data_IF_853631815204
#
_entry.id   IF_853631815204
#
_cell.length_a   1.000
_cell.length_b   1.000
_cell.length_c   1.000
_cell.angle_alpha   90.00
_cell.angle_beta   90.00
_cell.angle_gamma   90.00
#
_symmetry.space_group_name_H-M   'P 1'
#
loop_
_entity.id
_entity.type
_entity.pdbx_description
1 polymer ?
#
# COMPACT_ATOMS: atom_id res chain seq x y z
N UNK A 1 -1.72 -16.12 27.21
CA UNK A 1 -2.28 -16.45 25.93
C UNK A 1 -0.93 -17.32 24.68
N UNK A 2 -1.73 -17.86 24.39
CA UNK A 2 -0.89 -18.02 22.71
C UNK A 2 -1.55 -17.78 21.66
N UNK A 3 -1.09 -17.24 20.49
CA UNK A 3 -1.44 -16.46 19.41
C UNK A 3 -0.97 -16.44 17.92
N UNK A 4 -1.78 -16.53 16.89
CA UNK A 4 -1.22 -17.07 15.86
C UNK A 4 -1.63 -15.55 14.69
N UNK A 5 -0.78 -15.42 14.56
CA UNK A 5 -1.04 -14.23 13.37
C UNK A 5 -0.79 -15.03 11.82
N UNK A 6 -1.96 -14.83 10.90
CA UNK A 6 -1.76 -14.64 9.77
C UNK A 6 -1.10 -13.46 9.06
N UNK A 7 -0.57 -14.31 8.06
CA UNK A 7 0.48 -12.48 7.75
C UNK A 7 0.56 -12.99 5.80
N UNK A 8 0.90 -11.99 5.29
CA UNK A 8 1.44 -12.31 3.85
C UNK A 8 2.63 -13.08 3.17
N UNK A 9 2.87 -13.69 2.70
CA UNK A 9 4.21 -14.55 2.68
C UNK A 9 5.25 -13.37 1.98
N UNK A 10 6.09 -13.39 3.29
CA UNK A 10 7.03 -11.81 2.45
C UNK A 10 6.99 -10.48 3.30
N UNK A 11 6.20 -10.86 4.56
CA UNK A 11 6.06 -9.55 5.16
C UNK A 11 6.25 -9.63 6.48
N UNK A 12 7.08 -10.80 7.15
CA UNK A 12 7.27 -10.78 8.32
C UNK A 12 7.82 -9.75 9.04
N UNK A 13 9.02 -9.13 8.96
CA UNK A 13 9.76 -8.04 9.13
C UNK A 13 9.04 -6.66 9.43
N UNK A 14 7.76 -6.72 8.73
CA UNK A 14 6.55 -5.88 9.03
C UNK A 14 5.82 -5.71 10.23
N UNK A 15 5.08 -6.95 10.23
CA UNK A 15 4.13 -7.59 10.96
C UNK A 15 5.04 -7.69 12.36
N UNK A 16 6.03 -8.01 12.65
CA UNK A 16 6.98 -8.16 13.66
C UNK A 16 6.94 -6.17 13.89
N UNK A 17 7.62 -5.49 13.58
CA UNK A 17 7.68 -4.25 13.21
C UNK A 17 6.33 -3.90 14.24
N UNK A 18 5.17 -3.75 13.74
CA UNK A 18 3.90 -3.45 13.99
C UNK A 18 3.54 -3.89 15.33
N UNK A 19 3.96 -4.86 15.45
CA UNK A 19 3.10 -5.52 16.78
C UNK A 19 4.16 -5.26 18.04
N UNK A 20 5.30 -5.29 18.05
CA UNK A 20 6.34 -4.89 19.24
C UNK A 20 6.33 -3.35 19.26
N UNK A 21 5.73 -2.70 18.52
CA UNK A 21 6.07 -1.38 18.46
C UNK A 21 4.48 -1.11 19.20
N UNK A 22 3.70 -1.88 18.95
CA UNK A 22 2.41 -1.38 19.64
C UNK A 22 1.85 -2.20 20.75
N UNK A 23 2.68 -3.43 20.90
CA UNK A 23 2.78 -4.80 22.08
C UNK A 23 3.83 -4.67 22.48
N UNK A 24 4.95 -3.77 22.83
CA UNK A 24 6.22 -4.28 23.47
C UNK A 24 6.70 -5.45 24.42
N UNK A 25 5.56 -5.75 25.07
CA UNK A 25 5.42 -6.90 25.94
C UNK A 25 5.11 -8.13 25.55
N UNK A 26 5.15 -8.20 24.16
CA UNK A 26 4.96 -9.51 23.46
C UNK A 26 5.75 -10.79 23.36
N UNK A 27 5.82 -11.68 23.98
CA UNK A 27 7.27 -12.72 23.54
C UNK A 27 6.79 -13.61 22.18
N UNK A 28 7.55 -13.16 21.01
CA UNK A 28 7.38 -13.92 19.83
C UNK A 28 8.34 -15.32 20.08
N UNK A 29 7.42 -16.67 20.02
CA UNK A 29 7.38 -17.74 20.10
C UNK A 29 7.85 -18.37 18.87
N UNK A 30 7.35 -18.73 17.54
CA UNK A 30 7.82 -18.72 16.47
C UNK A 30 7.74 -18.26 14.85
N UNK A 31 8.59 -18.38 13.93
CA UNK A 31 8.11 -16.97 12.86
C UNK A 31 8.25 -18.39 11.73
N UNK A 32 7.20 -18.04 10.63
CA UNK A 32 7.00 -18.81 9.59
C UNK A 32 6.63 -18.07 8.26
N UNK A 33 6.70 -18.29 7.36
CA UNK A 33 6.89 -17.21 6.00
C UNK A 33 5.20 -17.43 6.14
N UNK A 34 4.41 -17.74 6.76
CA UNK A 34 2.58 -17.02 6.57
C UNK A 34 2.37 -17.00 8.04
N UNK A 35 3.21 -16.92 8.84
CA UNK A 35 2.37 -16.93 10.45
C UNK A 35 3.63 -16.73 11.53
N UNK A 36 3.50 -15.86 12.36
CA UNK A 36 3.87 -15.54 14.01
C UNK A 36 3.20 -16.28 14.59
N UNK A 37 4.02 -16.67 15.86
CA UNK A 37 3.50 -17.30 16.67
C UNK A 37 3.84 -16.66 17.89
N UNK A 38 2.80 -15.94 18.52
CA UNK A 38 3.51 -15.25 19.98
C UNK A 38 2.98 -15.41 20.84
N UNK A 39 3.34 -14.70 22.39
CA UNK A 39 2.29 -15.29 23.75
C UNK A 39 1.94 -13.74 24.25
N UNK A 40 1.63 -13.28 24.99
CA UNK A 40 0.86 -12.16 25.44
C UNK A 40 -0.51 -12.30 26.40
N UNK A 41 -0.21 -11.57 27.22
CA UNK A 41 -1.24 -11.22 28.38
C UNK A 41 -2.49 -10.16 28.05
N UNK A 42 -2.99 -9.89 26.50
CA UNK A 42 -3.55 -9.19 26.11
C UNK A 42 -5.15 -9.84 25.51
N UNK A 43 -5.97 -9.36 25.39
CA UNK A 43 -7.06 -10.06 25.07
C UNK A 43 -7.11 -9.93 23.25
N UNK A 44 -7.51 -10.69 22.50
CA UNK A 44 -7.81 -10.93 21.49
C UNK A 44 -8.16 -9.67 20.82
N UNK A 45 -9.32 -8.97 21.12
CA UNK A 45 -10.10 -8.40 20.75
C UNK A 45 -9.74 -6.75 20.65
N UNK A 46 -7.78 -6.73 21.67
CA UNK A 46 -7.16 -5.08 21.58
C UNK A 46 -6.44 -5.25 20.42
N UNK A 47 -6.24 -6.77 19.70
CA UNK A 47 -5.09 -6.35 18.18
C UNK A 47 -6.08 -5.97 17.26
N UNK A 48 -7.49 -5.91 17.18
CA UNK A 48 -7.86 -5.32 16.04
C UNK A 48 -7.59 -3.97 15.45
N UNK A 49 -6.11 -3.25 15.95
CA UNK A 49 -5.56 -2.16 16.16
C UNK A 49 -4.03 -2.73 14.84
N UNK A 50 -4.13 -3.57 15.15
CA UNK A 50 -2.67 -4.23 14.12
C UNK A 50 -3.34 -4.37 12.42
N UNK A 51 -2.96 -3.83 11.59
CA UNK A 51 -3.22 -3.52 10.17
C UNK A 51 -2.24 -4.23 9.22
N UNK A 52 -0.88 -5.10 9.47
CA UNK A 52 -0.22 -5.52 8.77
C UNK A 52 -0.45 -6.53 8.59
N UNK A 53 -0.99 -7.96 9.78
CA UNK A 53 -1.07 -9.05 9.47
C UNK A 53 -3.16 -8.88 9.07
N UNK A 54 -3.18 -10.03 8.13
CA UNK A 54 -4.55 -10.39 7.37
C UNK A 54 -5.07 -10.95 8.92
N UNK A 55 -4.76 -11.97 9.85
CA UNK A 55 -5.89 -12.46 10.74
C UNK A 55 -5.46 -12.85 11.87
N UNK A 56 -5.91 -12.83 13.45
CA UNK A 56 -5.34 -13.21 14.37
C UNK A 56 -6.06 -14.38 14.93
N UNK A 57 -5.28 -15.03 15.59
CA UNK A 57 -6.51 -16.28 16.22
C UNK A 57 -5.48 -16.58 17.67
N UNK A 58 -6.50 -16.81 18.44
CA UNK A 58 -6.15 -17.94 19.86
C UNK A 58 -6.23 -19.13 19.74
N UNK A 59 -5.88 -19.91 20.96
CA UNK A 59 -5.73 -21.21 21.25
C UNK A 59 -7.03 -21.42 21.39
N UNK A 60 -8.00 -20.84 21.71
CA UNK A 60 -9.58 -20.79 22.08
C UNK A 60 -10.14 -21.04 20.36
N UNK A 61 -9.54 -20.93 19.76
CA UNK A 61 -10.03 -20.34 18.07
C UNK A 61 -10.61 -20.04 17.50
N UNK A 62 -11.08 -18.92 18.47
CA UNK A 62 -11.33 -17.43 18.03
C UNK A 62 -10.12 -16.64 16.99
N UNK A 63 -11.03 -16.64 15.88
CA UNK A 63 -10.34 -15.78 14.95
C UNK A 63 -11.37 -14.13 14.57
N UNK A 64 -9.99 -13.55 14.41
CA UNK A 64 -10.42 -12.56 13.81
C UNK A 64 -9.62 -11.68 12.82
N UNK A 65 -10.75 -11.37 11.29
CA UNK A 65 -9.85 -10.83 10.49
C UNK A 65 -9.34 -9.43 10.59
N UNK A 66 -8.44 -9.28 10.76
CA UNK A 66 -7.79 -7.77 10.43
C UNK A 66 -7.67 -7.02 9.01
N UNK A 67 -7.73 -8.04 7.95
CA UNK A 67 -7.38 -7.37 6.99
C UNK A 67 -8.61 -6.42 6.37
N UNK A 68 -10.23 -6.66 7.13
CA UNK A 68 -11.06 -6.38 6.77
C UNK A 68 -11.03 -4.76 7.41
N UNK A 69 -11.78 -3.97 6.14
CA UNK A 69 -11.83 -2.50 6.72
C UNK A 69 -13.15 -2.09 6.57
N UNK A 70 -14.06 -1.79 7.42
CA UNK A 70 -15.31 -1.31 7.61
C UNK A 70 -15.73 -0.17 6.73
N UNK A 71 -14.56 0.49 6.27
CA UNK A 71 -14.95 1.69 5.06
C UNK A 71 -15.06 1.00 3.77
N UNK A 72 -14.35 -0.19 3.57
CA UNK A 72 -14.04 -0.38 2.34
C UNK A 72 -15.22 -1.46 1.57
N UNK A 73 -15.80 -0.81 1.28
CA UNK A 73 -17.38 -1.65 0.65
C UNK A 73 -17.43 -1.25 -0.50
N UNK A 74 -16.46 -0.73 -1.82
CA UNK A 74 -16.54 -0.55 -2.91
C UNK A 74 -15.16 -1.69 -3.29
N UNK A 75 -14.85 -2.13 -4.10
CA UNK A 75 -13.91 -2.98 -4.78
C UNK A 75 -13.94 -2.88 -6.35
N UNK A 76 -12.59 -2.93 -6.98
CA UNK A 76 -12.17 -2.84 -8.19
C UNK A 76 -11.68 -4.45 -8.65
N UNK A 77 -11.23 -4.84 -9.90
CA UNK A 77 -10.86 -5.91 -10.45
C UNK A 77 -8.76 -5.55 -9.81
N UNK A 78 -8.57 -6.90 -9.12
CA UNK A 78 -7.16 -6.28 -8.75
C UNK A 78 -6.74 -5.51 -7.81
N UNK A 79 -7.70 -4.77 -7.03
CA UNK A 79 -7.59 -4.27 -6.09
C UNK A 79 -6.71 -4.40 -4.89
N UNK A 80 -5.96 -4.05 -4.28
CA UNK A 80 -4.64 -4.06 -3.12
C UNK A 80 -5.40 -4.25 -2.14
N UNK A 81 -4.93 -5.79 -1.37
CA UNK A 81 -5.18 -5.92 -0.16
C UNK A 81 -5.07 -4.89 0.89
N UNK A 82 -5.35 -5.08 2.00
CA UNK A 82 -5.43 -3.22 2.72
C UNK A 82 -4.70 -4.04 3.75
N UNK A 83 -4.26 -5.15 4.02
CA UNK A 83 -2.78 -5.14 4.91
C UNK A 83 -1.16 -4.99 4.18
N UNK A 84 -1.37 -5.32 3.10
CA UNK A 84 -0.53 -5.06 1.80
C UNK A 84 -0.16 -3.89 1.37
N UNK A 85 -1.58 -3.06 1.58
CA UNK A 85 -1.46 -1.59 1.44
C UNK A 85 -0.63 -0.64 2.59
N UNK A 86 -1.27 -1.23 4.15
CA UNK A 86 -0.45 -0.73 5.26
C UNK A 86 0.86 -0.92 5.24
N UNK A 87 1.23 -1.81 4.73
CA UNK A 87 2.98 -2.43 4.74
C UNK A 87 3.65 -1.54 3.76
N UNK A 88 2.85 -1.31 2.63
CA UNK A 88 3.42 -0.15 1.45
C UNK A 88 3.38 1.31 2.07
N UNK A 89 2.63 1.21 2.92
CA UNK A 89 2.05 2.93 3.54
C UNK A 89 3.93 2.68 4.81
N UNK A 90 3.93 1.56 5.39
CA UNK A 90 5.23 1.53 6.75
C UNK A 90 6.54 1.83 5.75
N UNK A 91 6.68 0.99 4.36
CA UNK A 91 7.72 1.72 4.11
C UNK A 91 7.75 2.56 3.45
N UNK A 92 7.16 3.08 2.99
CA UNK A 92 7.39 4.67 2.36
C UNK A 92 7.78 5.61 3.22
N UNK A 93 7.91 5.46 4.78
CA UNK A 93 8.27 6.10 5.96
C UNK A 93 6.92 7.35 6.25
N UNK A 94 5.98 7.20 5.98
CA UNK A 94 4.96 8.31 5.85
C UNK A 94 5.11 9.32 6.80
N UNK A 95 4.99 10.89 6.81
CA UNK A 95 5.10 11.84 7.98
C UNK A 95 3.68 12.52 7.52
N UNK A 96 3.25 13.10 8.73
CA UNK A 96 1.77 13.83 8.84
C UNK A 96 1.89 15.18 7.68
N UNK A 97 3.42 15.74 7.10
CA UNK A 97 3.22 16.74 6.41
C UNK A 97 3.36 16.28 4.61
N UNK A 98 3.01 14.81 4.70
CA UNK A 98 3.00 14.39 3.25
C UNK A 98 2.23 14.55 2.28
N UNK A 99 2.40 14.76 0.93
CA UNK A 99 0.98 14.76 0.21
C UNK A 99 1.50 13.56 -0.58
N UNK A 100 0.54 12.83 -0.50
CA UNK A 100 1.11 11.66 -1.26
C UNK A 100 0.23 11.60 -3.28
N UNK A 101 0.71 11.21 -3.95
CA UNK A 101 0.19 10.32 -5.09
C UNK A 101 -0.16 9.18 -5.18
N UNK A 102 -1.54 8.72 -5.74
CA UNK A 102 -1.50 7.60 -6.24
C UNK A 102 -1.86 7.68 -7.63
N UNK A 103 -1.37 7.28 -8.70
CA UNK A 103 -1.40 7.71 -9.91
C UNK A 103 -2.49 6.13 -10.78
N UNK A 104 -2.73 5.08 -9.99
CA UNK A 104 -3.06 4.14 -10.79
C UNK A 104 -4.54 3.84 -8.90
N UNK A 105 -5.10 4.56 -8.34
CA UNK A 105 -5.53 4.79 -7.25
C UNK A 105 -7.18 3.49 -7.20
N UNK A 106 -7.06 3.19 -8.56
CA UNK A 106 -8.61 2.45 -8.22
C UNK A 106 -9.53 2.28 -7.53
N UNK A 107 -10.21 1.57 -5.85
CA UNK A 107 -10.76 1.86 -5.15
C UNK A 107 -10.26 3.00 -3.90
N UNK A 108 -9.12 3.22 -4.00
CA UNK A 108 -8.85 4.35 -3.22
C UNK A 108 -7.71 3.68 -1.71
N UNK A 109 -7.67 2.01 -1.78
CA UNK A 109 -7.01 1.48 -0.70
C UNK A 109 -5.81 2.05 -0.14
N UNK A 110 -5.25 2.25 -0.89
CA UNK A 110 -3.85 2.79 -0.40
C UNK A 110 -3.71 4.39 0.06
N UNK A 111 -4.72 5.48 -0.50
CA UNK A 111 -4.72 6.65 0.27
C UNK A 111 -5.19 7.00 1.04
N UNK A 112 -6.42 6.03 1.58
CA UNK A 112 -7.05 6.20 2.43
C UNK A 112 -6.47 5.58 3.81
N UNK A 113 -5.81 4.37 3.58
CA UNK A 113 -5.19 3.65 4.76
C UNK A 113 -3.94 5.07 4.81
N UNK A 114 -3.19 5.26 4.21
CA UNK A 114 -2.06 6.65 4.85
C UNK A 114 -3.02 7.60 4.94
N UNK A 115 -4.27 8.27 4.78
CA UNK A 115 -4.95 8.84 5.77
C UNK A 115 -5.63 8.60 7.39
N UNK A 116 -5.61 7.73 6.88
CA UNK A 116 -6.46 7.21 8.17
C UNK A 116 -5.69 6.44 9.39
N UNK A 117 -4.30 6.08 8.79
CA UNK A 117 -3.41 4.77 9.70
C UNK A 117 -2.11 5.85 9.80
N UNK A 118 -1.31 6.89 8.83
CA UNK A 118 -0.58 7.54 9.14
C UNK A 118 -0.56 9.18 9.41
N UNK A 119 -1.74 9.63 9.13
CA UNK A 119 -2.65 11.17 9.32
C UNK A 119 -1.48 12.17 8.17
N UNK A 120 -1.54 11.53 7.03
CA UNK A 120 -0.88 12.17 6.02
C UNK A 120 -1.61 13.61 5.54
N UNK A 121 -0.95 14.89 5.33
CA UNK A 121 -1.99 15.56 5.39
C UNK A 121 -2.61 15.79 3.97
N UNK A 122 -2.46 15.05 2.89
CA UNK A 122 -3.53 14.56 1.71
C UNK A 122 -2.69 13.92 1.01
N UNK A 123 -3.92 13.10 0.18
CA UNK A 123 -3.66 12.31 -0.90
C UNK A 123 -4.60 13.05 -2.13
N UNK A 124 -3.84 12.89 -3.39
CA UNK A 124 -4.05 13.03 -4.78
C UNK A 124 -4.31 11.92 -5.57
N UNK A 125 -5.41 10.96 -5.80
CA UNK A 125 -5.80 9.90 -6.05
C UNK A 125 -6.03 10.02 -7.78
N UNK A 126 -5.78 9.17 -8.87
CA UNK A 126 -5.72 9.39 -10.10
C UNK A 126 -5.91 7.75 -10.76
N UNK A 127 -7.34 7.98 -11.57
CA UNK A 127 -7.54 6.60 -12.51
C UNK A 127 -8.64 7.04 -13.20
N UNK A 128 -8.04 6.41 -14.72
CA UNK A 128 -8.70 6.29 -16.14
C UNK A 128 -9.88 5.68 -15.87
N UNK A 129 -10.33 4.62 -15.25
CA UNK A 129 -11.55 4.16 -14.66
C UNK A 129 -12.71 5.17 -14.53
N UNK A 130 -13.97 5.94 -15.00
CA UNK A 130 -14.39 6.28 -14.10
C UNK A 130 -15.59 5.45 -13.32
N UNK A 131 -15.64 3.98 -13.12
CA UNK A 131 -16.38 3.21 -12.33
C UNK A 131 -15.13 3.26 -10.99
N UNK A 132 -13.63 2.69 -11.21
CA UNK A 132 -12.86 3.04 -10.00
C UNK A 132 -12.78 4.50 -9.32
N UNK A 133 -13.09 5.88 -9.69
CA UNK A 133 -13.27 6.62 -9.37
C UNK A 133 -14.33 7.16 -8.54
N UNK A 134 -15.61 6.36 -9.02
CA UNK A 134 -16.89 6.59 -8.42
C UNK A 134 -16.88 5.95 -7.55
N UNK A 135 -16.52 4.51 -6.76
CA UNK A 135 -16.03 3.31 -6.28
C UNK A 135 -14.99 3.99 -4.79
N UNK A 136 -13.99 4.65 -5.54
CA UNK A 136 -13.10 5.43 -4.54
C UNK A 136 -13.55 6.73 -3.73
N UNK A 137 -14.72 7.74 -4.03
CA UNK A 137 -15.60 8.32 -3.85
C UNK A 137 -15.81 7.75 -2.50
N UNK A 138 -16.95 6.75 -2.87
CA UNK A 138 -17.55 5.73 -1.99
C UNK A 138 -16.83 5.07 -0.72
N UNK A 139 -15.72 4.88 -1.17
CA UNK A 139 -15.01 4.99 0.19
C UNK A 139 -14.19 5.72 1.01
N UNK A 140 -14.01 6.87 0.54
CA UNK A 140 -13.59 8.06 1.05
C UNK A 140 -14.77 8.38 1.76
N UNK A 141 -15.73 8.47 1.50
CA UNK A 141 -16.90 9.25 2.69
C UNK A 141 -17.81 7.60 3.50
N UNK A 142 -17.17 6.81 3.07
CA UNK A 142 -17.49 5.16 4.21
C UNK A 142 -16.09 5.69 5.18
N UNK A 143 -15.11 6.26 4.84
CA UNK A 143 -14.17 5.91 6.11
C UNK A 143 -14.18 7.66 6.91
N UNK A 144 -15.37 8.05 6.07
CA UNK A 144 -15.17 9.53 6.91
C UNK A 144 -14.23 10.36 6.39
N UNK A 145 -13.50 10.60 5.52
CA UNK A 145 -12.37 11.53 5.80
C UNK A 145 -13.31 12.81 4.87
N UNK A 146 -12.36 14.02 5.37
CA UNK A 146 -13.08 15.24 4.71
C UNK A 146 -12.54 15.43 3.24
N UNK A 147 -13.38 16.21 2.54
CA UNK A 147 -12.70 16.55 1.13
C UNK A 147 -11.75 16.94 0.74
N UNK A 148 -11.37 17.77 2.07
CA UNK A 148 -10.29 18.60 1.53
C UNK A 148 -8.63 17.90 2.43
N UNK A 149 -8.68 16.44 2.66
CA UNK A 149 -7.94 15.48 2.83
C UNK A 149 -7.96 15.16 1.44
N UNK A 150 -8.76 14.62 0.99
CA UNK A 150 -8.34 14.27 -0.83
C UNK A 150 -8.35 15.03 -2.18
N UNK A 151 -8.12 14.67 -2.99
CA UNK A 151 -8.57 14.64 -4.53
C UNK A 151 -8.57 13.85 -5.75
N UNK A 152 -9.83 13.43 -6.25
CA UNK A 152 -9.84 12.16 -7.06
C UNK A 152 -10.16 12.90 -8.60
N UNK A 153 -9.12 12.11 -9.59
CA UNK A 153 -9.20 12.88 -10.37
C UNK A 153 -9.79 11.75 -11.83
N UNK A 154 -10.45 11.50 -12.39
CA UNK A 154 -10.29 10.58 -13.83
C UNK A 154 -9.75 11.12 -14.43
N UNK A 155 -8.44 10.54 -14.87
CA UNK A 155 -7.29 10.86 -15.98
C UNK A 155 -6.63 9.86 -16.52
N UNK A 156 -6.04 9.90 -17.46
CA UNK A 156 -5.06 9.32 -17.98
C UNK A 156 -3.97 10.18 -17.30
N UNK A 157 -2.83 8.64 -16.94
CA UNK A 157 -1.40 9.21 -16.21
C UNK A 157 -0.43 10.28 -17.15
N UNK A 158 -0.71 10.36 -18.40
CA UNK A 158 -0.21 10.88 -19.35
C UNK A 158 -0.91 12.51 -19.43
N UNK A 159 -2.08 12.46 -18.87
CA UNK A 159 -2.84 14.01 -19.21
C UNK A 159 -2.56 14.88 -17.49
N UNK A 160 -1.76 14.40 -16.61
CA UNK A 160 -1.61 15.19 -15.25
C UNK A 160 -0.96 15.80 -15.57
N UNK A 161 -1.52 17.22 -14.87
CA UNK A 161 -1.36 18.51 -15.02
C UNK A 161 -1.16 19.41 -13.65
N UNK A 162 -0.40 18.91 -12.65
CA UNK A 162 0.09 19.32 -11.36
C UNK A 162 1.01 19.87 -11.30
N UNK A 163 1.17 21.09 -10.35
CA UNK A 163 2.48 21.86 -9.57
C UNK A 163 4.27 21.29 -9.81
N UNK A 164 4.72 21.47 -10.42
CA UNK A 164 6.41 21.22 -10.10
C UNK A 164 6.53 20.90 -8.73
N UNK A 165 7.29 19.86 -8.00
CA UNK A 165 7.98 19.12 -6.57
C UNK A 165 6.91 19.67 -5.49
N UNK A 166 5.67 19.43 -5.94
CA UNK A 166 4.59 19.15 -4.92
C UNK A 166 3.94 18.03 -4.60
N UNK A 167 4.58 16.74 -4.69
CA UNK A 167 4.67 15.54 -4.37
C UNK A 167 5.70 15.09 -3.32
N UNK A 168 5.16 14.58 -1.86
CA UNK A 168 6.11 14.30 -1.18
C UNK A 168 6.25 12.90 -1.46
N UNK A 169 5.41 11.97 -1.55
CA UNK A 169 5.14 10.79 -1.44
C UNK A 169 4.57 9.80 -2.98
N UNK A 170 5.21 8.74 -4.03
CA UNK A 170 4.17 8.28 -4.80
C UNK A 170 4.30 6.93 -4.21
N UNK A 171 2.87 6.78 -3.85
CA UNK A 171 2.45 4.75 -3.67
C UNK A 171 1.70 4.59 -4.23
N UNK A 172 1.54 3.14 -5.28
CA UNK A 172 0.99 2.71 -5.76
C UNK A 172 1.06 0.71 -6.47
N UNK A 173 -0.19 0.08 -6.56
CA UNK A 173 -0.04 -0.99 -6.97
C UNK A 173 -0.34 -0.43 -8.57
N UNK A 174 0.56 -1.10 -9.64
CA UNK A 174 1.12 -1.11 -10.33
C UNK A 174 0.40 -1.82 -11.32
N UNK A 175 -0.29 -1.29 -12.28
CA UNK A 175 -0.65 -2.28 -13.62
C UNK A 175 0.43 -4.19 -13.67
N UNK A 176 0.46 -4.61 -13.60
CA UNK A 176 1.18 -6.26 -14.32
C UNK A 176 1.02 -6.98 -15.51
N UNK A 177 -0.05 -6.12 -16.52
CA UNK A 177 -0.22 -6.86 -17.89
C UNK A 177 -0.77 -7.99 -17.65
N UNK A 178 -1.33 -8.54 -16.82
CA UNK A 178 -1.94 -9.83 -16.70
C UNK A 178 -3.04 -9.90 -16.53
N UNK A 179 -3.63 -8.89 -15.37
CA UNK A 179 -5.18 -9.04 -15.33
C UNK A 179 -5.94 -7.54 -16.05
N UNK A 180 -4.57 -6.59 -16.17
CA UNK A 180 -5.13 -5.70 -16.53
C UNK A 180 -3.69 -5.24 -17.73
N UNK A 181 -4.23 -4.49 -18.89
CA UNK A 181 -3.00 -4.06 -19.81
C UNK A 181 -2.61 -5.38 -20.33
N UNK A 182 -1.16 -5.28 -21.47
CA UNK A 182 -0.40 -5.69 -22.08
C UNK A 182 0.76 -5.44 -21.46
N UNK A 183 2.04 -6.04 -21.64
CA UNK A 183 3.62 -5.58 -21.39
C UNK A 183 4.26 -4.49 -21.99
N UNK A 184 3.88 -3.99 -23.01
CA UNK A 184 4.21 -3.01 -24.16
C UNK A 184 3.14 -2.03 -23.86
N UNK A 185 1.89 -1.97 -23.35
CA UNK A 185 1.33 -1.21 -22.24
C UNK A 185 2.07 -0.54 -21.43
N UNK A 186 2.37 -1.90 -20.33
CA UNK A 186 3.05 -1.42 -19.19
C UNK A 186 4.62 -0.35 -19.76
N UNK A 187 5.10 -0.49 -20.26
CA UNK A 187 6.66 0.35 -20.62
C UNK A 187 5.61 1.15 -21.23
N UNK A 188 4.91 1.50 -21.63
CA UNK A 188 4.57 3.42 -22.04
C UNK A 188 4.20 4.05 -20.72
N UNK A 189 3.45 3.19 -19.79
CA UNK A 189 2.90 3.55 -18.63
C UNK A 189 3.89 3.82 -17.35
N UNK A 190 4.98 3.07 -17.61
CA UNK A 190 6.03 2.91 -16.75
C UNK A 190 6.88 4.40 -17.06
N UNK A 191 7.39 4.58 -18.53
CA UNK A 191 7.83 5.65 -18.33
C UNK A 191 7.33 6.89 -18.33
N UNK A 192 5.98 7.12 -18.68
CA UNK A 192 5.27 7.88 -18.04
C UNK A 192 5.05 8.29 -16.83
N UNK A 193 5.29 7.32 -15.86
CA UNK A 193 5.13 7.64 -14.65
C UNK A 193 6.29 8.17 -13.83
N UNK A 194 7.82 7.09 -14.47
CA UNK A 194 8.93 8.08 -14.31
C UNK A 194 9.13 9.47 -14.83
N UNK A 195 8.33 10.15 -15.73
CA UNK A 195 8.71 11.11 -16.12
C UNK A 195 7.97 12.09 -15.66
N UNK A 196 6.75 11.39 -14.71
CA UNK A 196 5.61 12.18 -13.65
C UNK A 196 6.50 12.69 -12.33
N UNK A 197 7.02 11.65 -11.81
CA UNK A 197 8.09 11.36 -10.96
C UNK A 197 9.17 12.12 -10.68
N UNK A 198 9.77 12.62 -11.64
CA UNK A 198 10.44 13.72 -12.56
C UNK A 198 10.30 15.07 -12.11
N UNK A 199 8.98 14.87 -12.58
CA UNK A 199 8.61 16.65 -12.35
C UNK A 199 8.26 16.97 -11.24
N UNK A 200 7.10 15.66 -10.73
CA UNK A 200 6.24 16.18 -9.31
C UNK A 200 6.36 16.30 -8.14
N UNK A 201 7.88 15.26 -8.14
CA UNK A 201 8.18 14.89 -6.61
C UNK A 201 9.44 15.44 -5.85
N UNK A 202 9.30 15.93 -5.13
CA UNK A 202 10.23 17.06 -4.49
C UNK A 202 11.20 16.12 -4.36
N UNK A 203 12.96 17.15 -4.04
CA UNK A 203 13.96 16.44 -4.11
C UNK A 203 14.27 15.23 -3.27
N UNK A 204 13.69 15.66 -1.59
CA UNK A 204 14.02 14.52 -1.31
C UNK A 204 12.72 13.65 -0.92
N UNK A 205 11.56 13.50 -2.00
CA UNK A 205 10.47 12.62 -2.41
C UNK A 205 10.87 11.24 -2.57
N UNK A 206 9.89 10.02 -1.68
CA UNK A 206 10.06 8.78 -2.61
C UNK A 206 9.10 8.45 -3.37
N UNK A 207 9.18 7.06 -3.41
CA UNK A 207 8.17 6.10 -4.65
C UNK A 207 8.23 5.07 -3.65
N UNK A 208 7.18 4.40 -3.77
CA UNK A 208 6.66 2.86 -3.40
C UNK A 208 6.19 2.24 -4.20
N UNK A 209 6.38 1.04 -5.05
CA UNK A 209 5.81 0.33 -6.02
C UNK A 209 5.65 -0.64 -5.87
N UNK A 210 5.02 -1.29 -5.91
CA UNK A 210 4.15 -2.91 -6.06
C UNK A 210 3.99 -3.35 -7.71
N UNK A 211 4.73 -4.53 -8.05
CA UNK A 211 5.10 -4.94 -9.61
C UNK A 211 5.61 -6.09 -10.07
N UNK A 212 4.38 -7.09 -10.56
CA UNK A 212 5.11 -8.42 -11.60
C UNK A 212 6.39 -7.64 -12.22
N UNK A 213 6.74 -6.98 -12.93
CA UNK A 213 7.26 -6.06 -13.88
C UNK A 213 9.02 -5.77 -13.33
N UNK A 214 9.25 -6.72 -12.84
CA UNK A 214 10.62 -6.74 -11.65
C UNK A 214 11.81 -6.23 -12.77
N UNK A 215 12.18 -6.41 -13.99
CA UNK A 215 13.33 -6.29 -14.88
C UNK A 215 12.37 -4.61 -15.18
N UNK A 216 11.44 -4.03 -16.03
CA UNK A 216 11.17 -2.89 -16.25
C UNK A 216 10.87 -1.65 -15.76
N UNK A 217 10.47 -2.57 -14.29
CA UNK A 217 10.95 -0.98 -13.41
C UNK A 217 12.30 -0.69 -13.44
N UNK A 218 13.17 -1.79 -13.09
CA UNK A 218 14.79 -1.18 -13.26
C UNK A 218 15.01 -0.79 -14.28
N UNK A 219 14.71 -1.08 -15.23
CA UNK A 219 14.91 -0.47 -16.51
C UNK A 219 14.52 1.09 -16.79
N UNK A 220 13.04 1.32 -16.66
CA UNK A 220 12.79 2.26 -16.62
C UNK A 220 13.53 3.56 -15.92
N UNK A 221 13.57 3.24 -14.21
CA UNK A 221 13.82 3.77 -13.43
C UNK A 221 15.52 4.04 -13.13
N UNK A 222 16.37 3.52 -14.15
CA UNK A 222 18.19 3.16 -14.42
C UNK A 222 18.73 4.57 -13.86
N UNK A 223 18.34 5.95 -13.54
CA UNK A 223 18.89 6.84 -13.44
C UNK A 223 18.45 7.42 -11.62
N UNK A 224 17.23 6.22 -11.30
CA UNK A 224 17.34 6.24 -9.41
C UNK A 224 17.82 5.42 -8.81
N UNK A 225 18.31 5.64 -7.41
CA UNK A 225 18.27 4.12 -6.53
C UNK A 225 16.95 3.51 -6.10
N UNK A 226 16.89 2.40 -6.64
CA UNK A 226 16.03 1.69 -6.62
C UNK A 226 16.31 0.35 -5.38
N UNK A 227 15.93 -0.20 -4.26
CA UNK A 227 15.69 -0.79 -3.55
C UNK A 227 15.09 -1.80 -3.72
N UNK A 228 14.94 -3.31 -4.16
CA UNK A 228 13.84 -4.34 -3.67
C UNK A 228 13.80 -4.37 -2.54
N UNK A 229 12.51 -4.26 -1.62
CA UNK A 229 12.36 -4.55 -0.17
C UNK A 229 12.13 -5.95 0.08
N UNK A 230 10.99 -6.48 -0.32
CA UNK A 230 10.07 -7.90 -0.56
C UNK A 230 9.56 -8.11 -1.49
N UNK A 231 9.23 -9.50 -1.72
CA UNK A 231 8.39 -10.29 -2.62
C UNK A 231 7.22 -10.26 -1.69
N UNK A 232 6.06 -10.71 -2.21
CA UNK A 232 4.95 -10.70 -1.47
C UNK A 232 3.85 -11.46 -2.59
N UNK A 233 3.66 -12.96 -1.55
CA UNK A 233 2.48 -14.03 -2.44
C UNK A 233 1.10 -13.52 -2.29
N UNK A 234 0.42 -13.30 -3.77
CA UNK A 234 -0.58 -13.11 -3.65
C UNK A 234 -1.70 -13.69 -4.22
N UNK A 235 -1.66 -15.14 -4.17
CA UNK A 235 -2.11 -16.07 -4.86
C UNK A 235 -1.71 -16.37 -5.76
N UNK A 236 -0.42 -16.89 -5.44
CA UNK A 236 0.28 -17.27 -6.52
C UNK A 236 1.26 -16.34 -7.86
N UNK A 237 0.75 -15.24 -7.55
CA UNK A 237 1.47 -13.86 -7.97
C UNK A 237 2.52 -13.60 -6.67
N UNK A 238 3.65 -13.42 -7.65
CA UNK A 238 5.04 -12.59 -6.34
C UNK A 238 5.32 -11.68 -7.40
N UNK A 239 4.65 -10.30 -6.78
CA UNK A 239 4.91 -9.04 -7.09
C UNK A 239 5.86 -8.61 -6.32
N UNK A 240 7.05 -7.62 -6.44
CA UNK A 240 7.81 -6.88 -5.56
C UNK A 240 7.62 -6.02 -5.47
N UNK A 241 7.96 -5.26 -3.78
CA UNK A 241 7.84 -3.68 -3.53
C UNK A 241 9.20 -3.69 -3.95
N UNK A 242 9.03 -2.43 -4.50
CA UNK A 242 10.29 -1.48 -4.63
C UNK A 242 9.70 -0.14 -4.29
N UNK A 243 11.01 0.55 -2.98
CA UNK A 243 11.57 1.67 -2.88
C UNK A 243 12.42 2.72 -3.51
N UNK A 244 12.20 3.41 -4.34
CA UNK A 244 12.58 4.38 -5.11
C UNK A 244 13.01 5.66 -4.87
N UNK A 245 14.03 6.52 -4.52
CA UNK A 245 14.32 7.42 -4.59
C UNK A 245 15.54 8.50 -5.44
N UNK A 246 15.69 9.83 -5.48
CA UNK A 246 16.62 10.36 -6.31
C UNK A 246 17.72 9.98 -6.02
N UNK A 247 19.11 9.82 -6.85
CA UNK A 247 20.23 9.91 -6.69
C UNK A 247 20.80 10.55 -6.22
#
# INVERSE_FOLDING_TARGET
MKYTLKILKGSNEFVLKELLSKYPNTEILEEYDERILFESDIEIDEYRNLYSPTHISNENNKVLNLSRRDWRREFVPAGINPSLAYIMCMIADLKQEDILLDPFCGASTIPITAIMYFDIKRCICIDISDSAIVKSKQNFLNAKIEENRYKLFRKNIQDIKLNKRNIDVIISNLPFGIRVGTHDENVQVYTKLEDLANRLLRTKGRIVLLTQEKKLIREVFKNWDIHSITQIDEGGLLPEIFLIKRK
#
